data_IF_492888279878
#
_entry.id   IF_492888279878
#
_cell.length_a   1.000
_cell.length_b   1.000
_cell.length_c   1.000
_cell.angle_alpha   90.00
_cell.angle_beta   90.00
_cell.angle_gamma   90.00
#
_symmetry.space_group_name_H-M   'P 1'
#
loop_
_entity.id
_entity.type
_entity.pdbx_description
1 polymer ?
#
# COMPACT_ATOMS: atom_id res chain seq x y z
N UNK A 1 -30.89 -77.47 17.12
CA UNK A 1 -29.50 -76.57 17.68
C UNK A 1 -30.09 -75.21 17.48
N UNK A 2 -30.19 -74.33 18.42
CA UNK A 2 -30.42 -73.18 18.15
C UNK A 2 -29.49 -72.48 18.31
N UNK A 3 -29.03 -71.19 17.23
CA UNK A 3 -27.80 -70.58 17.08
C UNK A 3 -28.26 -68.91 17.73
N UNK A 4 -28.20 -69.09 19.19
CA UNK A 4 -27.89 -67.94 19.91
C UNK A 4 -27.28 -66.76 18.76
N UNK A 5 -28.15 -66.48 18.45
CA UNK A 5 -27.42 -64.88 17.67
C UNK A 5 -27.44 -63.69 18.58
N UNK A 6 -26.49 -63.34 18.91
CA UNK A 6 -25.78 -61.88 19.70
C UNK A 6 -26.30 -60.93 19.77
N UNK A 7 -27.39 -60.76 19.86
CA UNK A 7 -28.30 -59.42 19.39
C UNK A 7 -26.60 -58.02 19.80
N UNK A 8 -26.48 -57.69 19.12
CA UNK A 8 -25.40 -56.74 18.89
C UNK A 8 -26.18 -55.46 19.24
N UNK A 9 -26.23 -55.06 20.63
CA UNK A 9 -26.38 -53.33 21.00
C UNK A 9 -25.29 -52.45 20.60
N UNK A 10 -26.40 -51.48 19.71
CA UNK A 10 -25.67 -50.06 19.02
C UNK A 10 -26.07 -49.39 19.98
N UNK A 11 -25.00 -49.05 20.50
CA UNK A 11 -25.25 -47.79 21.23
C UNK A 11 -24.67 -46.33 21.07
N UNK A 12 -24.97 -45.28 21.35
CA UNK A 12 -24.50 -43.82 20.76
C UNK A 12 -24.73 -43.35 19.26
N UNK A 13 -25.81 -44.35 18.65
CA UNK A 13 -25.96 -43.56 17.25
C UNK A 13 -26.04 -42.05 16.79
N UNK A 14 -26.95 -41.46 18.33
CA UNK A 14 -27.69 -39.85 18.05
C UNK A 14 -26.57 -39.44 18.07
N UNK A 15 -25.43 -39.28 19.11
CA UNK A 15 -23.84 -38.72 18.70
C UNK A 15 -23.27 -38.91 17.76
N UNK A 16 -23.17 -40.04 17.19
CA UNK A 16 -22.73 -40.31 15.66
C UNK A 16 -23.40 -39.62 14.52
N UNK A 17 -24.91 -39.51 14.19
CA UNK A 17 -26.06 -38.53 13.80
C UNK A 17 -25.66 -37.38 13.38
N UNK A 18 -25.25 -37.01 14.95
CA UNK A 18 -25.09 -35.23 15.53
C UNK A 18 -23.91 -34.97 15.00
N UNK A 19 -23.04 -35.75 15.37
CA UNK A 19 -21.46 -35.58 14.44
C UNK A 19 -21.32 -35.30 12.97
N UNK A 20 -22.01 -36.75 12.27
CA UNK A 20 -22.21 -36.65 11.19
C UNK A 20 -22.94 -34.99 10.75
N UNK A 21 -23.85 -34.80 10.79
CA UNK A 21 -25.16 -33.45 10.36
C UNK A 21 -24.29 -32.31 10.90
N UNK A 22 -23.17 -32.36 11.71
CA UNK A 22 -22.46 -31.21 11.84
C UNK A 22 -21.29 -31.68 10.88
N UNK A 23 -20.83 -32.50 10.64
CA UNK A 23 -19.86 -32.21 9.27
C UNK A 23 -20.13 -31.95 8.22
N UNK A 24 -21.70 -32.56 7.79
CA UNK A 24 -22.66 -32.54 6.96
C UNK A 24 -22.75 -30.70 6.16
N UNK A 25 -22.92 -30.34 7.88
CA UNK A 25 -23.48 -28.95 7.89
C UNK A 25 -22.28 -27.71 7.48
N UNK A 26 -21.01 -28.38 7.68
CA UNK A 26 -19.95 -27.38 6.86
C UNK A 26 -19.58 -27.70 5.55
N UNK A 27 -19.96 -28.41 4.75
CA UNK A 27 -19.77 -28.85 3.82
C UNK A 27 -20.76 -28.43 2.28
N UNK A 28 -21.71 -27.60 3.09
CA UNK A 28 -22.96 -27.07 2.13
C UNK A 28 -23.18 -25.84 2.28
N UNK A 29 -23.50 -25.19 1.52
CA UNK A 29 -23.75 -23.54 1.61
C UNK A 29 -24.90 -23.71 2.60
N UNK A 30 -25.01 -22.13 2.91
CA UNK A 30 -26.51 -22.21 3.67
C UNK A 30 -27.53 -21.77 2.67
N UNK A 31 -27.51 -21.21 1.50
CA UNK A 31 -28.52 -20.79 0.61
C UNK A 31 -27.33 -20.38 -0.98
N UNK A 32 -28.50 -20.61 -2.03
CA UNK A 32 -27.78 -19.96 -3.02
C UNK A 32 -27.52 -18.87 -3.65
N UNK A 33 -26.37 -18.91 -3.77
CA UNK A 33 -25.67 -16.95 -4.39
C UNK A 33 -25.99 -16.74 -5.62
N UNK A 34 -25.45 -15.64 -5.60
CA UNK A 34 -26.06 -14.99 -7.24
C UNK A 34 -24.97 -15.76 -7.80
N UNK A 35 -25.39 -16.72 -9.09
CA UNK A 35 -23.91 -16.91 -10.29
C UNK A 35 -23.28 -15.62 -10.61
N UNK A 36 -21.73 -15.90 -11.18
CA UNK A 36 -20.78 -15.07 -12.31
C UNK A 36 -21.23 -15.35 -13.16
N UNK A 37 -21.98 -14.24 -14.24
CA UNK A 37 -22.27 -14.65 -15.75
C UNK A 37 -20.68 -13.81 -16.41
N UNK A 38 -20.27 -14.62 -16.79
CA UNK A 38 -19.32 -14.11 -17.88
C UNK A 38 -19.40 -13.96 -18.97
N UNK A 39 -20.12 -12.33 -19.94
CA UNK A 39 -19.30 -12.46 -21.51
C UNK A 39 -18.73 -13.34 -22.42
N UNK A 40 -18.95 -14.32 -23.15
CA UNK A 40 -18.23 -14.60 -23.91
C UNK A 40 -17.83 -13.44 -25.41
N UNK A 41 -17.28 -13.30 -26.17
CA UNK A 41 -16.62 -12.48 -27.11
C UNK A 41 -17.59 -13.35 -28.37
N UNK A 42 -18.13 -12.21 -29.13
CA UNK A 42 -19.27 -12.34 -30.33
C UNK A 42 -18.13 -12.62 -31.78
N UNK A 43 -18.47 -13.76 -32.52
CA UNK A 43 -17.44 -13.62 -33.69
C UNK A 43 -17.75 -11.86 -34.57
N UNK A 44 -17.10 -11.51 -35.10
CA UNK A 44 -16.81 -10.08 -36.10
C UNK A 44 -16.51 -10.47 -37.21
N UNK A 45 -16.00 -11.74 -37.79
CA UNK A 45 -15.70 -12.61 -38.86
C UNK A 45 -16.57 -12.19 -40.13
N UNK A 46 -17.82 -12.50 -40.10
CA UNK A 46 -18.86 -12.28 -40.79
C UNK A 46 -19.73 -10.88 -41.13
N UNK A 47 -19.22 -9.88 -40.81
CA UNK A 47 -20.56 -9.04 -39.77
C UNK A 47 -20.04 -7.71 -40.17
N UNK A 48 -20.95 -7.15 -41.00
CA UNK A 48 -20.78 -5.92 -42.08
C UNK A 48 -21.59 -4.89 -41.04
N UNK A 49 -20.17 -3.67 -40.58
CA UNK A 49 -20.40 -2.95 -39.64
C UNK A 49 -21.17 -3.00 -38.38
N UNK A 50 -20.42 -4.01 -37.55
CA UNK A 50 -21.44 -4.05 -36.02
C UNK A 50 -21.33 -2.76 -34.94
N UNK A 51 -22.23 -2.05 -35.55
CA UNK A 51 -22.70 -1.19 -34.98
C UNK A 51 -24.05 -1.77 -33.66
N UNK A 52 -24.31 -2.62 -34.00
CA UNK A 52 -25.39 -3.20 -33.22
C UNK A 52 -24.70 -4.85 -32.18
N UNK A 53 -25.08 -5.02 -30.74
CA UNK A 53 -24.65 -5.84 -30.31
C UNK A 53 -25.39 -7.08 -30.99
N UNK A 54 -24.42 -8.14 -31.38
CA UNK A 54 -24.81 -9.24 -31.93
C UNK A 54 -25.34 -10.54 -31.01
N UNK A 55 -25.42 -10.40 -30.14
CA UNK A 55 -25.75 -11.28 -28.62
C UNK A 55 -26.97 -12.11 -28.76
N UNK A 56 -27.08 -12.86 -29.24
CA UNK A 56 -28.85 -12.99 -29.41
C UNK A 56 -29.77 -13.07 -27.69
N UNK A 57 -30.41 -12.63 -28.19
CA UNK A 57 -31.64 -11.56 -27.35
C UNK A 57 -31.87 -13.03 -26.50
N UNK A 58 -32.17 -12.66 -24.84
CA UNK A 58 -32.19 -13.64 -23.77
C UNK A 58 -33.86 -14.08 -23.90
N UNK A 59 -33.69 -15.21 -23.69
CA UNK A 59 -35.52 -15.69 -23.59
C UNK A 59 -35.87 -16.38 -22.18
N UNK A 60 -34.82 -15.66 -21.53
CA UNK A 60 -35.19 -16.77 -19.85
C UNK A 60 -35.13 -15.54 -19.01
N UNK A 61 -35.57 -15.42 -18.23
CA UNK A 61 -35.91 -14.50 -17.37
C UNK A 61 -34.85 -14.78 -15.90
N UNK A 62 -33.93 -13.47 -15.62
CA UNK A 62 -33.23 -13.45 -14.60
C UNK A 62 -33.75 -13.90 -13.18
N UNK A 63 -32.57 -14.58 -12.75
CA UNK A 63 -32.93 -15.23 -11.48
C UNK A 63 -32.10 -14.12 -10.23
N UNK A 64 -33.25 -13.79 -9.42
CA UNK A 64 -33.46 -13.23 -8.08
C UNK A 64 -33.07 -13.78 -7.30
N UNK A 65 -31.94 -13.30 -6.56
CA UNK A 65 -31.09 -14.11 -5.50
C UNK A 65 -31.37 -13.18 -4.16
N UNK A 66 -31.16 -13.68 -2.93
CA UNK A 66 -31.07 -12.72 -1.93
C UNK A 66 -29.55 -12.35 -1.68
N UNK A 67 -29.31 -10.89 -1.16
CA UNK A 67 -27.87 -10.32 -0.79
C UNK A 67 -27.22 -11.35 0.29
N UNK A 68 -25.94 -11.25 -0.14
CA UNK A 68 -24.85 -12.15 0.57
C UNK A 68 -24.39 -11.58 1.53
N UNK A 69 -24.08 -12.31 2.81
CA UNK A 69 -24.06 -11.39 4.07
C UNK A 69 -22.81 -12.43 4.97
N UNK A 70 -21.81 -11.99 4.31
CA UNK A 70 -20.66 -13.24 5.35
C UNK A 70 -20.63 -13.59 6.45
N UNK A 71 -21.77 -12.36 7.14
CA UNK A 71 -21.82 -12.62 8.95
C UNK A 71 -23.07 -13.73 9.06
N UNK A 72 -23.61 -14.15 8.07
CA UNK A 72 -24.66 -14.70 8.81
C UNK A 72 -25.05 -16.44 6.90
N UNK A 73 -24.69 -15.73 6.25
CA UNK A 73 -24.17 -16.82 5.00
C UNK A 73 -22.90 -17.32 4.74
N UNK A 74 -22.86 -18.93 4.82
CA UNK A 74 -21.51 -19.79 5.53
C UNK A 74 -22.22 -20.47 3.32
N UNK A 75 -20.12 -20.22 3.15
CA UNK A 75 -20.00 -20.55 1.74
C UNK A 75 -19.06 -21.03 1.51
N UNK A 76 -18.74 -22.50 1.38
CA UNK A 76 -17.29 -23.39 2.02
C UNK A 76 -16.61 -23.02 0.31
N UNK A 77 -17.00 -22.65 -0.81
CA UNK A 77 -16.43 -22.37 -1.64
C UNK A 77 -15.35 -21.27 -2.06
N UNK A 78 -14.65 -21.38 -2.95
CA UNK A 78 -13.55 -20.25 -3.42
C UNK A 78 -14.29 -19.13 -3.93
N UNK A 79 -14.23 -18.15 -3.26
CA UNK A 79 -14.66 -16.37 -4.01
C UNK A 79 -16.29 -16.34 -3.78
N UNK A 80 -16.36 -15.58 -3.39
CA UNK A 80 -18.19 -15.20 -2.45
C UNK A 80 -18.81 -14.53 -4.31
N UNK A 81 -20.27 -14.10 -4.39
CA UNK A 81 -20.57 -13.28 -5.07
C UNK A 81 -20.13 -11.96 -5.32
N UNK A 82 -20.16 -11.26 -6.24
CA UNK A 82 -19.96 -9.87 -6.73
C UNK A 82 -20.37 -8.73 -5.50
N UNK A 83 -21.93 -9.18 -5.58
CA UNK A 83 -22.36 -8.19 -3.72
C UNK A 83 -21.73 -8.18 -2.85
N UNK A 84 -21.04 -9.40 -2.46
CA UNK A 84 -20.23 -9.23 -1.38
C UNK A 84 -19.06 -8.11 -0.69
N UNK A 85 -17.90 -8.45 -2.18
CA UNK A 85 -17.37 -7.13 -2.22
C UNK A 85 -17.89 -6.01 -2.50
N UNK A 86 -18.63 -5.46 -3.55
CA UNK A 86 -19.15 -4.46 -3.73
C UNK A 86 -19.95 -3.84 -2.55
N UNK A 87 -20.58 -4.44 -1.94
CA UNK A 87 -21.48 -3.77 -0.60
C UNK A 87 -20.32 -3.38 0.74
N UNK A 88 -18.97 -3.98 0.68
CA UNK A 88 -18.11 -3.89 1.96
C UNK A 88 -16.91 -3.74 1.13
N UNK A 89 -16.56 -2.46 0.29
CA UNK A 89 -15.27 -2.18 -0.53
C UNK A 89 -14.40 -1.03 0.60
N UNK A 90 -15.15 -0.73 1.95
CA UNK A 90 -14.35 -0.39 2.72
C UNK A 90 -13.76 -1.07 3.50
N UNK A 91 -14.20 -2.54 4.26
CA UNK A 91 -13.71 -3.46 5.20
C UNK A 91 -12.66 -4.22 4.49
N UNK A 92 -13.19 -4.29 2.82
CA UNK A 92 -12.14 -5.42 1.82
C UNK A 92 -10.76 -4.30 1.74
N UNK A 93 -11.31 -3.73 1.63
CA UNK A 93 -9.57 -2.14 1.07
C UNK A 93 -9.25 -2.26 2.56
N UNK A 94 -10.02 -2.50 3.78
CA UNK A 94 -9.15 -2.57 5.10
C UNK A 94 -8.38 -3.36 5.63
N UNK A 95 -9.28 -4.83 5.06
CA UNK A 95 -8.49 -5.83 4.74
C UNK A 95 -7.20 -6.39 4.15
N UNK A 96 -7.16 -5.56 3.46
CA UNK A 96 -6.05 -5.15 1.94
C UNK A 96 -5.19 -4.44 2.45
N UNK A 97 -5.43 -3.93 3.57
CA UNK A 97 -4.52 -2.60 4.08
C UNK A 97 -4.03 -2.08 2.61
N UNK A 98 -5.02 -1.40 1.63
CA UNK A 98 -4.92 -0.46 0.73
C UNK A 98 -5.01 0.49 1.17
N UNK A 99 -5.20 1.24 2.41
CA UNK A 99 -5.43 2.83 3.11
C UNK A 99 -4.24 3.10 3.25
N UNK A 100 -3.28 1.82 3.72
CA UNK A 100 -1.83 2.47 3.80
C UNK A 100 -0.58 1.79 2.89
N UNK A 101 0.07 3.22 2.39
CA UNK A 101 1.35 2.52 1.19
C UNK A 101 2.32 1.66 2.06
N UNK A 102 2.43 0.78 1.65
CA UNK A 102 3.95 -0.14 1.78
C UNK A 102 5.09 1.05 2.15
N UNK A 103 5.67 1.35 3.00
CA UNK A 103 6.46 2.57 3.19
C UNK A 103 7.71 1.67 3.62
N UNK A 104 8.91 2.13 3.45
CA UNK A 104 10.02 1.81 3.54
C UNK A 104 10.53 2.05 5.51
N UNK A 105 9.73 3.48 5.54
CA UNK A 105 9.58 4.14 6.84
C UNK A 105 8.19 4.43 7.37
N UNK A 106 7.61 3.83 8.33
CA UNK A 106 6.15 4.70 8.92
C UNK A 106 6.34 6.32 8.99
N UNK A 107 5.60 6.63 7.84
CA UNK A 107 5.26 7.68 7.72
C UNK A 107 6.68 8.98 9.31
N UNK A 108 7.49 9.23 8.30
CA UNK A 108 8.52 10.47 9.43
C UNK A 108 8.13 11.47 8.81
N UNK A 109 6.89 11.98 8.49
CA UNK A 109 6.84 13.65 8.48
C UNK A 109 5.51 13.74 9.70
N UNK A 110 5.89 14.05 10.54
CA UNK A 110 5.23 14.76 11.66
C UNK A 110 4.97 16.17 11.16
N UNK A 111 3.20 16.28 10.77
CA UNK A 111 2.42 17.42 10.22
C UNK A 111 2.05 17.73 11.68
N UNK A 112 2.73 19.01 12.16
CA UNK A 112 2.10 20.11 13.73
C UNK A 112 0.90 20.08 13.39
N UNK A 113 0.70 20.70 13.93
CA UNK A 113 -1.53 20.99 14.25
C UNK A 113 -0.87 22.18 13.71
N UNK A 114 -2.42 22.78 12.97
CA UNK A 114 -2.19 24.47 12.29
C UNK A 114 -2.46 25.04 13.57
N UNK A 115 -2.59 25.01 15.00
CA UNK A 115 -2.44 25.82 15.87
C UNK A 115 -0.65 25.96 16.48
N UNK A 116 0.26 24.86 16.17
CA UNK A 116 1.82 25.01 16.63
C UNK A 116 2.41 26.01 16.09
N UNK A 117 3.14 26.80 17.13
CA UNK A 117 4.05 27.66 17.18
C UNK A 117 5.39 27.29 15.82
N UNK A 118 5.05 26.73 14.89
CA UNK A 118 5.51 26.61 13.60
C UNK A 118 4.83 26.68 12.22
N UNK A 119 3.23 27.23 13.02
CA UNK A 119 2.65 27.68 11.34
C UNK A 119 1.92 29.20 11.86
N UNK A 120 1.73 29.07 13.69
CA UNK A 120 1.71 30.63 14.54
C UNK A 120 3.04 30.98 14.78
N UNK A 121 3.04 32.64 13.85
CA UNK A 121 4.05 33.14 13.92
C UNK A 121 3.56 33.78 14.69
N UNK A 122 4.42 33.23 16.19
CA UNK A 122 5.14 34.07 17.23
C UNK A 122 5.71 34.71 16.90
N UNK A 123 6.07 35.71 16.31
CA UNK A 123 7.50 36.71 15.79
C UNK A 123 7.54 37.27 17.08
N UNK A 124 9.07 37.26 17.45
CA UNK A 124 10.10 37.51 18.45
C UNK A 124 9.35 39.17 18.37
N UNK A 125 8.44 39.61 20.06
CA UNK A 125 8.29 41.01 20.11
C UNK A 125 9.76 41.71 19.77
N UNK A 126 10.10 42.82 19.01
CA UNK A 126 11.12 43.29 19.64
C UNK A 126 11.02 44.14 20.72
N UNK A 127 12.09 43.03 21.34
CA UNK A 127 12.49 43.90 22.90
C UNK A 127 13.43 45.02 22.59
N UNK A 128 13.13 46.03 22.55
CA UNK A 128 13.94 47.51 22.14
C UNK A 128 15.27 46.96 23.40
N UNK A 129 15.87 46.31 23.45
CA UNK A 129 17.30 46.25 24.49
C UNK A 129 18.16 45.93 23.99
N UNK A 130 19.14 47.20 23.84
CA UNK A 130 20.33 47.46 23.71
C UNK A 130 20.95 45.95 23.69
N UNK A 131 22.00 45.12 22.79
CA UNK A 131 22.39 44.13 23.03
C UNK A 131 23.63 44.27 23.95
N UNK A 132 23.24 43.42 24.87
CA UNK A 132 24.34 43.18 25.78
C UNK A 132 25.59 43.00 25.21
N UNK A 133 25.99 42.44 24.11
CA UNK A 133 26.99 42.10 23.53
C UNK A 133 27.65 42.63 22.47
N UNK A 134 28.79 43.56 22.60
CA UNK A 134 29.06 44.59 21.12
C UNK A 134 29.47 43.44 19.97
N UNK A 135 30.40 42.66 20.20
CA UNK A 135 31.25 41.65 19.27
C UNK A 135 30.53 40.62 19.14
N UNK A 136 29.39 40.21 19.17
CA UNK A 136 28.86 39.26 18.74
C UNK A 136 28.72 38.96 16.91
N UNK A 137 28.32 40.06 16.45
CA UNK A 137 28.14 40.09 15.24
C UNK A 137 29.40 40.79 14.63
N UNK A 138 31.09 40.77 15.43
CA UNK A 138 31.97 41.48 14.79
C UNK A 138 32.74 40.23 13.93
N UNK A 139 33.13 40.46 12.71
CA UNK A 139 33.59 39.30 11.98
C UNK A 139 34.53 40.15 11.10
N UNK A 140 35.91 39.53 12.31
CA UNK A 140 37.33 39.60 11.53
C UNK A 140 37.82 39.23 10.26
N UNK A 141 38.30 39.89 9.51
CA UNK A 141 38.39 39.56 8.19
C UNK A 141 39.58 39.08 8.46
N UNK A 142 40.95 38.39 8.04
CA UNK A 142 42.41 38.01 7.74
C UNK A 142 42.58 38.63 6.80
N UNK A 143 43.71 39.39 6.83
CA UNK A 143 44.55 40.18 6.12
C UNK A 143 45.13 38.61 4.72
N UNK A 144 45.00 39.24 3.55
CA UNK A 144 45.27 38.74 2.32
C UNK A 144 46.72 37.77 2.79
N UNK A 145 46.77 36.94 2.75
CA UNK A 145 47.45 35.72 2.54
C UNK A 145 48.71 35.25 1.59
N UNK A 146 49.30 35.70 1.14
CA UNK A 146 50.13 34.84 -0.64
C UNK A 146 50.78 33.39 -0.01
N UNK A 147 50.37 32.32 -0.21
CA UNK A 147 51.38 31.40 0.39
C UNK A 147 52.40 30.85 -0.69
N UNK A 148 52.36 31.88 -1.52
CA UNK A 148 53.26 31.57 -2.93
C UNK A 148 54.71 32.53 -2.43
N UNK A 149 55.73 32.24 -1.38
CA UNK A 149 56.42 33.14 -1.25
C UNK A 149 57.56 33.34 -2.59
N UNK A 150 57.71 32.42 -3.07
CA UNK A 150 58.84 32.30 -3.96
C UNK A 150 57.83 32.88 -5.73
N UNK A 151 56.64 33.07 -5.65
CA UNK A 151 56.12 33.91 -6.35
C UNK A 151 55.87 32.49 -8.00
N UNK A 152 56.08 31.51 -7.71
CA UNK A 152 56.20 30.48 -8.78
C UNK A 152 54.99 30.46 -9.80
N UNK A 153 54.72 29.30 -10.63
CA UNK A 153 53.51 29.04 -11.41
C UNK A 153 52.82 30.38 -11.95
N UNK A 154 53.51 31.69 -12.63
CA UNK A 154 52.29 32.38 -12.91
C UNK A 154 51.43 32.42 -14.34
N UNK A 155 52.15 31.49 -15.30
CA UNK A 155 51.73 31.04 -16.65
C UNK A 155 50.45 30.32 -16.21
N UNK A 156 49.65 30.33 -17.33
CA UNK A 156 48.64 29.72 -17.55
C UNK A 156 48.74 27.98 -18.21
N UNK A 157 49.82 28.47 -19.10
CA UNK A 157 50.43 26.92 -19.68
C UNK A 157 51.57 26.71 -19.64
N UNK A 158 52.00 25.75 -19.39
CA UNK A 158 53.88 25.48 -19.68
C UNK A 158 54.22 25.48 -17.83
N UNK A 159 53.38 25.47 -16.87
CA UNK A 159 53.55 26.10 -15.47
C UNK A 159 54.09 24.38 -14.58
N UNK A 160 55.08 23.95 -14.93
CA UNK A 160 55.77 22.67 -14.72
C UNK A 160 56.66 23.14 -13.40
N UNK A 161 56.19 23.46 -11.99
CA UNK A 161 56.69 23.55 -10.90
C UNK A 161 58.04 23.10 -10.77
N UNK A 162 58.40 21.76 -11.01
CA UNK A 162 59.71 21.35 -11.19
C UNK A 162 60.90 22.17 -11.97
N UNK A 163 60.85 22.35 -13.15
CA UNK A 163 61.30 23.53 -14.07
C UNK A 163 61.73 25.01 -13.32
N UNK A 164 60.22 25.31 -12.91
CA UNK A 164 60.49 26.69 -12.53
C UNK A 164 61.27 27.23 -11.18
N UNK A 165 61.43 25.57 -10.12
CA UNK A 165 62.19 25.28 -9.22
C UNK A 165 63.70 26.04 -9.77
N UNK A 166 64.00 25.81 -10.49
CA UNK A 166 65.49 25.75 -11.03
C UNK A 166 65.99 27.40 -11.52
N UNK A 167 65.16 27.83 -11.85
CA UNK A 167 64.98 28.96 -12.22
C UNK A 167 65.11 30.51 -11.11
N UNK A 168 64.68 30.07 -9.97
CA UNK A 168 65.00 30.66 -8.20
C UNK A 168 66.20 31.09 -8.46
N UNK A 169 66.63 32.09 -7.97
CA UNK A 169 67.37 32.55 -7.30
C UNK A 169 67.48 31.90 -5.75
N UNK A 170 68.33 31.31 -4.72
CA UNK A 170 68.17 31.25 -3.69
C UNK A 170 68.80 32.75 -3.07
N UNK A 171 68.44 33.95 -2.48
CA UNK A 171 69.29 34.45 -1.93
C UNK A 171 69.82 33.75 -0.53
#
# INVERSE_FOLDING_TARGET
>A
MDTKIQDVYVCQQERTDELNARIIGRNYATQQMTPKYFSRPVSNRRVLFPKVDQRKEINVVKGIFPKYNMENTFHPGVGGPYNGYSDNIDKESSLFNRFQPLQKCPQVKFFPNTYSDLYVQMGPNPLNKTEEFELLQEKTTFEPFNPNGCELSKDTFFNHTRQQLKDVKIE
#
